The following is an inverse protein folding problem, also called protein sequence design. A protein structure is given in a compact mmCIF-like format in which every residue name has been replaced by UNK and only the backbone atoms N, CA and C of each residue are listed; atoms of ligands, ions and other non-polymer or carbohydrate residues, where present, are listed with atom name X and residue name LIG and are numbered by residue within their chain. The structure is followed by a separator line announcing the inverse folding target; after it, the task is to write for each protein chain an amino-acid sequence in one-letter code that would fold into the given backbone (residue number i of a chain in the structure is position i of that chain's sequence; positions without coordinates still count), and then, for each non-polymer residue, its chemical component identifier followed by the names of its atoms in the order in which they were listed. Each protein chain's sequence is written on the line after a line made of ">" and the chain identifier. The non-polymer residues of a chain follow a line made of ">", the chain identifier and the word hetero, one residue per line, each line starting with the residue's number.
data_IF_473883732182
#
_entry.id   IF_473883732182
#
_cell.length_a   1.000
_cell.length_b   1.000
_cell.length_c   1.000
_cell.angle_alpha   90.00
_cell.angle_beta   90.00
_cell.angle_gamma   90.00
#
_symmetry.space_group_name_H-M   'P 1'
#
loop_
_entity.id
_entity.type
_entity.pdbx_description
1 polymer ?
#
# COMPACT_ATOMS: atom_id res chain seq x y z
N UNK A 1 10.48 -48.13 -10.52
CA UNK A 1 11.13 -48.21 -11.78
C UNK A 1 11.20 -46.18 -10.93
N UNK A 2 12.26 -45.71 -11.19
CA UNK A 2 13.38 -44.59 -10.85
C UNK A 2 13.21 -44.04 -12.20
N UNK A 3 12.42 -42.58 -12.08
CA UNK A 3 13.16 -41.62 -13.15
C UNK A 3 13.55 -40.82 -12.48
N UNK A 4 14.80 -40.72 -12.32
CA UNK A 4 15.59 -40.04 -11.65
C UNK A 4 15.65 -38.91 -13.26
N UNK A 5 15.54 -38.02 -13.50
CA UNK A 5 16.13 -36.41 -13.99
C UNK A 5 15.54 -35.84 -14.34
N UNK A 6 15.10 -35.15 -13.08
CA UNK A 6 14.86 -33.77 -12.71
C UNK A 6 16.14 -33.03 -13.10
N UNK A 7 16.50 -32.79 -13.80
CA UNK A 7 17.80 -31.73 -14.38
C UNK A 7 17.42 -30.21 -13.64
N UNK A 8 17.77 -29.94 -12.09
CA UNK A 8 17.65 -28.64 -11.79
C UNK A 8 18.33 -27.99 -13.38
N UNK A 9 17.16 -27.16 -13.76
CA UNK A 9 17.63 -26.50 -15.30
C UNK A 9 17.40 -24.94 -14.12
N UNK A 10 18.85 -24.48 -14.11
CA UNK A 10 18.62 -22.76 -13.68
C UNK A 10 17.83 -22.46 -14.68
N UNK A 11 16.80 -21.54 -13.63
CA UNK A 11 16.42 -21.43 -14.86
C UNK A 11 16.74 -20.03 -15.54
N UNK A 12 16.17 -20.04 -16.84
CA UNK A 12 17.41 -18.80 -18.02
C UNK A 12 16.75 -17.32 -16.84
N UNK A 13 18.41 -16.62 -17.13
CA UNK A 13 18.14 -15.20 -16.49
C UNK A 13 16.84 -14.18 -16.75
N UNK A 14 16.23 -14.57 -18.22
CA UNK A 14 14.84 -13.05 -18.75
C UNK A 14 13.82 -14.10 -17.98
N UNK A 15 13.84 -14.90 -16.68
CA UNK A 15 12.81 -15.55 -16.13
C UNK A 15 12.51 -14.51 -14.91
N UNK A 16 13.65 -14.23 -14.45
CA UNK A 16 13.09 -12.82 -13.28
C UNK A 16 12.38 -11.49 -14.09
N UNK A 17 12.73 -11.25 -15.47
CA UNK A 17 11.98 -10.33 -15.92
C UNK A 17 10.35 -10.45 -16.21
N UNK A 18 10.55 -11.80 -16.60
CA UNK A 18 8.98 -12.11 -17.56
C UNK A 18 8.35 -12.13 -15.76
N UNK A 19 8.90 -12.59 -14.81
CA UNK A 19 7.95 -12.55 -13.33
C UNK A 19 7.94 -11.19 -13.47
N UNK A 20 8.71 -10.39 -13.28
CA UNK A 20 8.57 -8.99 -12.85
C UNK A 20 7.51 -8.50 -13.71
N UNK A 21 7.21 -8.54 -15.06
CA UNK A 21 6.21 -8.12 -15.73
C UNK A 21 4.81 -9.08 -15.88
N UNK A 22 4.73 -9.92 -14.84
CA UNK A 22 3.42 -10.47 -14.41
C UNK A 22 2.75 -9.41 -13.07
N UNK A 23 3.75 -8.71 -12.73
CA UNK A 23 2.98 -7.61 -11.76
C UNK A 23 2.21 -8.50 -9.93
N UNK A 24 3.04 -9.58 -10.05
CA UNK A 24 2.27 -10.69 -9.17
C UNK A 24 1.20 -10.75 -9.33
N UNK A 25 0.26 -10.94 -10.19
CA UNK A 25 -1.05 -11.21 -10.55
C UNK A 25 -0.93 -12.82 -10.83
N UNK A 26 -1.56 -13.91 -9.70
CA UNK A 26 -1.11 -15.22 -9.59
C UNK A 26 -1.42 -16.15 -10.64
N UNK A 27 -2.68 -15.81 -11.50
CA UNK A 27 -3.23 -15.89 -12.91
C UNK A 27 -2.54 -16.30 -13.74
N UNK A 28 -1.57 -14.70 -13.89
CA UNK A 28 -1.22 -14.64 -14.70
C UNK A 28 0.32 -15.17 -15.16
N UNK A 29 0.79 -15.23 -13.83
CA UNK A 29 2.11 -15.46 -13.28
C UNK A 29 2.46 -17.54 -13.86
N UNK A 30 1.22 -17.87 -13.27
CA UNK A 30 0.93 -19.33 -13.32
C UNK A 30 0.77 -19.75 -14.58
N UNK A 31 0.03 -18.86 -15.50
CA UNK A 31 -0.10 -19.05 -16.91
C UNK A 31 1.13 -18.98 -17.58
N UNK A 32 1.76 -18.46 -17.65
CA UNK A 32 3.35 -17.64 -18.19
C UNK A 32 4.01 -18.89 -18.01
N UNK A 33 3.95 -18.75 -16.56
CA UNK A 33 4.90 -19.87 -16.18
C UNK A 33 4.96 -21.71 -16.65
N UNK A 34 3.37 -21.76 -16.65
CA UNK A 34 2.61 -23.30 -17.03
C UNK A 34 3.42 -23.18 -19.06
N UNK A 35 3.41 -22.25 -19.72
CA UNK A 35 3.22 -22.19 -21.06
C UNK A 35 5.29 -21.96 -21.76
N UNK A 36 5.82 -21.59 -20.60
CA UNK A 36 6.95 -21.27 -20.84
C UNK A 36 7.50 -22.69 -20.29
N UNK A 37 7.07 -23.61 -19.41
CA UNK A 37 7.74 -24.82 -18.93
C UNK A 37 8.45 -25.45 -20.11
N UNK A 38 9.61 -26.13 -20.07
CA UNK A 38 10.53 -26.51 -20.96
C UNK A 38 10.40 -25.91 -22.15
N UNK A 39 10.32 -24.74 -22.47
CA UNK A 39 10.71 -23.97 -23.43
C UNK A 39 11.91 -23.38 -23.61
N UNK A 40 12.64 -23.18 -24.94
CA UNK A 40 13.90 -22.86 -24.80
C UNK A 40 13.80 -21.25 -24.94
N UNK A 41 14.87 -19.90 -24.63
CA UNK A 41 15.48 -18.81 -24.43
C UNK A 41 14.76 -17.95 -25.24
N UNK A 42 14.66 -18.46 -26.47
CA UNK A 42 13.77 -17.50 -27.84
C UNK A 42 11.82 -17.21 -27.52
N UNK A 43 11.97 -18.10 -26.94
CA UNK A 43 9.86 -18.15 -26.43
C UNK A 43 10.23 -17.47 -25.20
N UNK A 44 10.85 -17.43 -24.18
CA UNK A 44 11.24 -16.59 -23.17
C UNK A 44 10.97 -15.24 -23.68
N UNK A 45 12.21 -14.99 -24.88
CA UNK A 45 12.11 -13.32 -25.37
C UNK A 45 10.53 -12.93 -25.71
N UNK A 46 10.22 -14.07 -26.68
CA UNK A 46 9.09 -14.03 -27.60
C UNK A 46 7.46 -12.92 -26.41
N UNK A 47 8.09 -14.18 -25.63
CA UNK A 47 6.96 -14.08 -24.53
C UNK A 47 6.90 -12.82 -23.45
N UNK A 48 7.89 -12.29 -22.97
CA UNK A 48 8.85 -10.88 -22.58
C UNK A 48 7.98 -9.78 -23.58
N UNK A 49 8.22 -10.32 -24.63
CA UNK A 49 7.60 -8.96 -25.93
C UNK A 49 6.50 -8.43 -25.99
N UNK A 50 5.50 -9.70 -25.87
CA UNK A 50 3.96 -10.11 -25.50
C UNK A 50 3.89 -9.40 -23.94
N UNK A 51 4.63 -9.76 -22.85
CA UNK A 51 4.07 -8.92 -21.77
C UNK A 51 4.45 -8.00 -21.74
N UNK A 52 5.49 -7.42 -22.32
CA UNK A 52 5.76 -5.58 -22.42
C UNK A 52 4.43 -4.49 -23.02
N UNK A 53 3.79 -5.65 -24.24
CA UNK A 53 2.57 -4.90 -24.34
C UNK A 53 1.42 -4.75 -23.64
N UNK A 54 1.36 -5.91 -22.30
CA UNK A 54 0.46 -6.24 -21.42
C UNK A 54 0.70 -5.33 -20.53
N UNK A 55 1.43 -4.51 -20.37
CA UNK A 55 0.74 -2.50 -20.19
C UNK A 55 -0.40 -2.34 -21.07
N UNK A 56 -1.16 -2.63 -20.70
CA UNK A 56 -2.90 -2.84 -20.73
C UNK A 56 -3.73 -1.84 -20.15
N UNK A 57 -3.44 -0.09 -20.16
CA UNK A 57 -3.57 0.71 -19.57
C UNK A 57 -5.15 0.24 -19.51
N UNK A 58 -6.37 -0.09 -20.31
CA UNK A 58 -7.43 -0.06 -20.40
C UNK A 58 -7.52 -1.18 -18.91
N UNK A 59 -6.82 -2.06 -18.86
CA UNK A 59 -6.93 -3.43 -17.88
C UNK A 59 -6.92 -2.36 -16.72
N UNK A 60 -5.82 -1.82 -16.75
CA UNK A 60 -5.13 -1.42 -15.47
C UNK A 60 -6.16 -0.25 -14.97
N UNK A 61 -6.90 0.82 -15.84
CA UNK A 61 -8.27 1.40 -16.00
C UNK A 61 -9.29 0.79 -15.02
N UNK A 62 -9.87 -0.61 -16.02
CA UNK A 62 -10.60 -0.91 -15.35
C UNK A 62 -10.51 -1.88 -13.70
N UNK A 63 -9.24 -2.24 -13.84
CA UNK A 63 -8.81 -2.61 -12.16
C UNK A 63 -8.84 -1.21 -11.59
N UNK A 64 -8.55 -0.42 -11.73
CA UNK A 64 -8.52 0.95 -10.96
C UNK A 64 -9.86 0.76 -10.90
N UNK A 65 -10.74 1.25 -11.94
CA UNK A 65 -12.57 1.50 -11.05
C UNK A 65 -13.29 0.63 -10.56
N UNK A 66 -12.86 -0.57 -10.73
CA UNK A 66 -13.60 -1.83 -9.85
C UNK A 66 -12.74 -1.74 -8.52
N UNK A 67 -11.64 -1.15 -8.05
CA UNK A 67 -11.16 -1.03 -6.75
C UNK A 67 -12.13 0.50 -6.38
N UNK A 68 -11.53 1.27 -7.09
CA UNK A 68 -12.39 2.84 -6.38
C UNK A 68 -13.88 2.81 -6.13
N UNK A 69 -14.80 1.64 -6.80
CA UNK A 69 -15.90 1.16 -6.36
C UNK A 69 -15.68 0.67 -5.08
N UNK A 70 -15.00 -0.55 -5.24
CA UNK A 70 -15.53 -1.03 -3.60
C UNK A 70 -14.78 -0.47 -2.66
N UNK A 71 -14.07 0.54 -3.10
CA UNK A 71 -13.62 1.81 -1.68
C UNK A 71 -14.49 2.53 -1.45
N UNK A 72 -14.89 3.45 -2.01
CA UNK A 72 -16.52 3.84 -2.52
C UNK A 72 -17.90 3.33 -1.54
N UNK A 73 -17.57 2.01 -1.52
CA UNK A 73 -18.34 1.40 -0.64
C UNK A 73 -18.29 0.71 0.88
N UNK A 74 -16.58 0.96 0.98
CA UNK A 74 -16.30 1.14 3.03
C UNK A 74 -16.90 1.89 3.95
N UNK A 75 -17.43 1.25 4.47
CA UNK A 75 -17.69 2.04 5.95
C UNK A 75 -16.47 2.98 6.28
N UNK A 76 -15.45 2.65 6.07
CA UNK A 76 -14.23 3.11 6.66
C UNK A 76 -13.57 4.55 5.50
N UNK A 77 -14.76 5.19 4.64
CA UNK A 77 -15.02 6.23 3.88
C UNK A 77 -15.29 7.45 4.61
N UNK A 78 -15.72 7.11 5.85
CA UNK A 78 -15.66 8.21 6.76
C UNK A 78 -14.47 8.15 8.08
N UNK A 79 -13.54 7.60 7.57
CA UNK A 79 -12.63 8.04 8.66
C UNK A 79 -12.77 7.76 10.13
N UNK A 80 -12.42 9.01 10.95
CA UNK A 80 -12.49 9.01 12.13
C UNK A 80 -14.07 8.99 12.78
N UNK A 81 -15.28 8.82 11.77
CA UNK A 81 -16.62 8.59 12.25
C UNK A 81 -16.88 7.00 12.31
N UNK A 82 -15.92 6.33 12.33
CA UNK A 82 -15.99 5.05 12.63
C UNK A 82 -15.89 5.17 14.10
N UNK A 83 -15.47 5.78 14.87
CA UNK A 83 -15.23 6.20 16.42
C UNK A 83 -16.26 7.40 16.86
N UNK A 84 -17.04 7.43 16.37
CA UNK A 84 -18.30 8.51 16.41
C UNK A 84 -19.25 7.10 17.74
N UNK A 85 -19.42 7.59 19.09
CA UNK A 85 -19.99 7.07 20.21
C UNK A 85 -19.42 5.89 20.52
N UNK A 86 -18.40 5.64 20.22
CA UNK A 86 -17.30 4.83 21.00
C UNK A 86 -17.07 5.18 22.71
N UNK A 87 -17.46 3.99 23.32
CA UNK A 87 -17.46 4.64 25.06
C UNK A 87 -16.17 4.06 25.69
N UNK A 88 -15.33 2.87 24.98
CA UNK A 88 -14.07 2.39 25.02
C UNK A 88 -13.34 2.10 24.00
N UNK A 89 -12.30 1.72 25.01
CA UNK A 89 -10.90 1.27 24.11
C UNK A 89 -11.52 -0.14 23.57
N UNK A 90 -12.07 -0.95 24.24
CA UNK A 90 -12.08 -2.20 23.82
C UNK A 90 -13.53 -2.29 22.60
N UNK A 91 -14.49 -1.33 22.75
CA UNK A 91 -15.88 -1.17 21.50
C UNK A 91 -14.55 -1.04 20.51
N UNK A 92 -13.59 0.49 20.41
CA UNK A 92 -13.26 0.74 19.35
C UNK A 92 -12.35 -0.22 19.01
N UNK A 93 -11.43 -1.34 19.64
CA UNK A 93 -10.71 -2.26 18.99
C UNK A 93 -11.10 -3.16 18.09
N UNK A 94 -12.39 -3.74 18.74
CA UNK A 94 -13.55 -4.64 18.14
C UNK A 94 -14.30 -4.09 16.88
N UNK A 95 -14.60 -2.86 16.96
CA UNK A 95 -14.68 -2.13 15.73
C UNK A 95 -13.44 -2.21 14.30
N UNK A 96 -12.33 -2.05 15.04
CA UNK A 96 -11.19 -1.89 14.08
C UNK A 96 -10.92 -3.69 13.55
N UNK A 97 -11.06 -4.87 14.42
CA UNK A 97 -10.87 -5.69 13.97
C UNK A 97 -12.24 -6.17 12.99
N UNK A 98 -13.50 -6.32 13.18
CA UNK A 98 -14.51 -6.08 12.24
C UNK A 98 -14.26 -5.33 10.81
N UNK A 99 -13.71 -4.41 10.95
CA UNK A 99 -12.82 -3.80 9.58
C UNK A 99 -12.10 -4.10 8.99
N UNK A 100 -11.12 -4.85 9.82
CA UNK A 100 -9.53 -5.78 9.08
C UNK A 100 -10.12 -6.82 8.53
N UNK A 101 -11.43 -7.42 9.27
CA UNK A 101 -12.01 -8.63 8.22
C UNK A 101 -12.96 -8.58 7.20
N UNK A 102 -13.80 -7.38 7.16
CA UNK A 102 -13.94 -6.91 6.18
C UNK A 102 -13.59 -6.98 5.35
N UNK A 103 -12.40 -5.75 5.41
CA UNK A 103 -11.41 -5.42 4.12
C UNK A 103 -10.84 -6.63 3.64
N UNK A 104 -10.16 -7.38 4.73
CA UNK A 104 -9.52 -9.23 4.67
C UNK A 104 -10.37 -9.86 3.34
N UNK A 105 -12.18 -10.12 3.53
CA UNK A 105 -13.20 -10.74 3.07
C UNK A 105 -13.20 -10.16 1.44
N UNK A 106 -12.93 -8.76 1.44
CA UNK A 106 -13.04 -7.72 -0.22
C UNK A 106 -11.47 -8.38 -0.72
N UNK A 107 -10.92 -9.03 -0.46
CA UNK A 107 -9.10 -8.95 -0.85
C UNK A 107 -8.73 -7.68 -0.91
N UNK A 108 -9.03 -6.72 -0.18
CA UNK A 108 -8.18 -5.19 0.09
C UNK A 108 -6.97 -5.26 1.14
N UNK A 109 -7.05 -6.62 1.80
CA UNK A 109 -5.88 -6.43 3.01
C UNK A 109 -5.53 -8.52 3.05
N UNK A 110 -4.33 -8.44 2.99
CA UNK A 110 -4.31 -9.71 3.16
C UNK A 110 -3.44 -9.68 4.62
N UNK A 111 -3.36 -10.97 5.06
CA UNK A 111 -2.81 -11.28 6.81
C UNK A 111 -0.71 -11.08 6.59
N UNK A 112 -0.60 -10.10 7.59
CA UNK A 112 0.99 -9.95 7.23
C UNK A 112 1.70 -11.08 7.81
N UNK A 113 3.32 -10.86 7.80
CA UNK A 113 3.63 -12.10 8.11
C UNK A 113 3.91 -12.25 9.42
N UNK A 114 3.55 -11.31 10.50
CA UNK A 114 3.50 -11.15 11.85
C UNK A 114 2.49 -11.04 12.50
N UNK A 115 1.70 -11.67 14.09
CA UNK A 115 0.57 -11.47 14.09
C UNK A 115 0.26 -10.02 14.94
N UNK A 116 -1.37 -9.90 14.14
CA UNK A 116 -1.44 -8.23 14.11
C UNK A 116 -1.17 -6.94 13.66
N UNK A 117 -0.58 -7.89 12.11
CA UNK A 117 -0.21 -7.14 10.80
C UNK A 117 -1.04 -7.58 9.87
N UNK A 118 -1.29 -6.33 8.81
CA UNK A 118 -1.90 -6.73 7.73
C UNK A 118 -0.84 -6.16 6.58
N UNK A 119 -1.25 -6.80 5.36
CA UNK A 119 -0.91 -6.18 3.94
C UNK A 119 -1.24 -5.82 3.02
N UNK A 120 -1.25 -4.95 2.54
CA UNK A 120 -2.09 -4.26 0.92
C UNK A 120 -1.06 -5.38 -0.59
N UNK A 121 -1.59 -5.60 -1.38
CA UNK A 121 -1.23 -5.79 -2.52
C UNK A 121 -0.24 -4.45 -3.36
N UNK A 122 -0.07 -4.52 -4.10
CA UNK A 122 0.87 -3.36 -4.76
C UNK A 122 -0.32 -2.34 -5.97
N UNK A 123 -1.33 -3.06 -6.32
CA UNK A 123 -2.43 -2.66 -6.88
C UNK A 123 -3.67 -1.88 -6.34
N UNK A 124 -3.58 -2.66 -4.74
CA UNK A 124 -4.48 -1.98 -4.03
C UNK A 124 -4.07 -0.83 -3.43
N UNK A 125 -2.61 -0.70 -3.31
CA UNK A 125 -1.72 0.40 -2.77
C UNK A 125 -2.07 1.58 -3.40
N UNK A 126 -1.73 1.04 -4.83
CA UNK A 126 -1.86 2.18 -5.95
C UNK A 126 -3.10 2.96 -6.16
N UNK A 127 -3.71 1.89 -5.96
CA UNK A 127 -5.21 2.75 -6.85
C UNK A 127 -5.49 3.57 -5.40
N UNK A 128 -4.92 3.22 -3.77
CA UNK A 128 -5.68 3.89 -2.50
C UNK A 128 -4.61 5.24 -2.72
N UNK A 129 -3.32 5.26 -3.41
CA UNK A 129 -2.89 6.41 -3.38
C UNK A 129 -3.26 7.49 -4.57
N UNK A 130 -3.56 6.72 -5.78
CA UNK A 130 -4.46 7.57 -7.06
C UNK A 130 -5.71 8.04 -6.42
N UNK A 131 -6.56 6.77 -5.50
CA UNK A 131 -7.57 8.20 -5.02
C UNK A 131 -7.16 9.28 -4.04
N UNK A 132 -6.25 9.38 -3.12
CA UNK A 132 -5.83 9.91 -2.14
C UNK A 132 -5.32 11.19 -2.93
N UNK A 133 -4.90 10.87 -3.69
CA UNK A 133 -4.14 12.36 -4.64
C UNK A 133 -5.27 13.19 -5.54
N UNK A 134 -6.47 12.26 -5.64
CA UNK A 134 -7.51 13.09 -6.34
C UNK A 134 -8.33 13.94 -5.15
N UNK A 135 -7.91 13.79 -3.97
CA UNK A 135 -8.60 14.22 -2.55
C UNK A 135 -7.69 15.81 -2.29
N UNK A 136 -6.46 15.80 -2.56
CA UNK A 136 -5.74 17.10 -2.46
C UNK A 136 -5.65 17.86 -1.08
N UNK A 137 -5.81 17.24 -0.08
CA UNK A 137 -5.88 17.11 1.42
C UNK A 137 -5.19 16.06 2.11
N UNK A 138 -4.22 15.11 1.61
CA UNK A 138 -3.44 14.03 2.36
C UNK A 138 -2.08 14.14 1.64
N UNK A 139 -1.30 14.22 2.73
CA UNK A 139 0.12 13.73 2.76
C UNK A 139 0.64 12.78 2.91
N UNK A 140 1.24 12.01 2.59
CA UNK A 140 1.67 10.53 2.35
C UNK A 140 3.48 10.11 2.20
N UNK A 141 3.79 10.12 3.34
CA UNK A 141 5.55 10.19 3.32
C UNK A 141 5.55 8.48 2.74
N UNK A 142 6.76 8.56 2.01
CA UNK A 142 6.94 7.43 2.00
C UNK A 142 8.13 6.66 3.32
N UNK A 143 8.05 5.42 3.43
CA UNK A 143 8.85 4.88 4.59
C UNK A 143 9.90 4.63 3.77
N UNK A 144 10.91 4.61 4.80
CA UNK A 144 12.31 4.01 4.79
C UNK A 144 12.80 5.30 3.82
N UNK A 145 12.57 6.25 3.56
CA UNK A 145 12.82 7.29 3.00
C UNK A 145 12.73 8.54 3.29
N UNK A 146 14.24 9.08 3.73
CA UNK A 146 14.32 10.78 4.22
C UNK A 146 13.35 11.66 3.66
N UNK A 147 12.63 12.18 4.98
CA UNK A 147 11.19 13.45 4.48
C UNK A 147 12.21 15.05 4.33
N UNK A 148 12.32 14.96 2.91
CA UNK A 148 12.70 16.18 2.61
C UNK A 148 12.34 17.24 2.72
N UNK A 149 10.70 17.16 2.99
CA UNK A 149 10.22 18.55 3.00
C UNK A 149 8.80 18.20 3.87
N UNK A 150 8.69 19.10 4.51
CA UNK A 150 7.60 18.85 6.29
C UNK A 150 6.12 19.03 4.99
N UNK A 151 4.87 18.51 5.46
CA UNK A 151 3.44 18.50 4.40
C UNK A 151 3.36 20.11 4.45
N UNK A 152 2.46 20.48 3.29
CA UNK A 152 2.35 22.17 2.64
C UNK A 152 0.88 22.24 4.60
N UNK A 153 0.94 23.59 4.85
CA UNK A 153 -0.05 24.32 5.75
C UNK A 153 -1.18 23.83 5.18
N UNK A 154 -1.77 23.52 3.89
CA UNK A 154 -3.27 23.07 3.51
C UNK A 154 -3.84 21.52 3.73
N UNK A 155 -2.53 20.38 4.45
CA UNK A 155 -3.19 19.20 4.48
C UNK A 155 -3.61 18.68 5.58
N UNK A 156 -5.23 17.94 5.19
CA UNK A 156 -6.00 18.08 5.82
C UNK A 156 -5.43 16.59 7.09
N UNK A 157 -4.64 15.36 6.36
CA UNK A 157 -4.54 14.23 6.70
C UNK A 157 -2.94 14.07 5.95
N UNK A 158 -2.26 14.00 7.08
CA UNK A 158 -0.54 13.39 7.47
C UNK A 158 -0.35 12.03 8.02
N UNK A 159 0.13 11.58 6.90
CA UNK A 159 0.97 10.38 7.54
C UNK A 159 2.36 9.92 7.32
N UNK A 160 3.14 9.56 8.06
CA UNK A 160 4.33 9.40 7.88
C UNK A 160 4.97 8.34 8.77
N UNK A 161 4.84 7.40 7.85
CA UNK A 161 5.29 5.85 8.31
C UNK A 161 6.63 5.31 8.10
N UNK A 162 7.13 5.77 8.92
CA UNK A 162 8.46 5.00 9.04
C UNK A 162 9.39 5.89 8.58
N UNK A 163 9.10 7.45 8.61
CA UNK A 163 9.99 8.23 7.75
C UNK A 163 11.35 8.37 8.61
N UNK A 164 12.66 8.69 7.86
CA UNK A 164 13.65 9.08 8.37
C UNK A 164 13.66 10.32 9.00
N UNK A 165 13.49 10.82 9.88
CA UNK A 165 13.13 12.42 10.52
C UNK A 165 14.20 12.04 12.18
N UNK A 166 15.03 13.15 11.46
CA UNK A 166 15.92 13.39 12.77
C UNK A 166 15.31 14.22 13.80
N UNK A 167 14.81 15.69 13.59
CA UNK A 167 14.41 16.22 14.41
C UNK A 167 12.96 17.14 13.46
N UNK A 168 11.95 17.00 14.74
CA UNK A 168 10.47 17.48 14.68
C UNK A 168 11.11 18.83 15.09
N UNK A 169 10.20 19.61 13.66
CA UNK A 169 10.05 20.93 13.11
C UNK A 169 9.68 21.78 14.67
N UNK A 170 10.32 22.98 14.68
CA UNK A 170 9.59 23.72 16.14
C UNK A 170 8.56 24.34 15.24
N UNK A 171 7.46 24.52 15.73
CA UNK A 171 6.72 25.37 15.64
C UNK A 171 5.75 25.61 13.77
N UNK A 172 5.94 24.20 13.59
CA UNK A 172 5.61 23.63 12.69
C UNK A 172 3.92 24.27 12.43
N UNK A 173 3.33 24.42 11.40
CA UNK A 173 2.08 25.32 10.98
C UNK A 173 1.09 24.20 10.07
N UNK A 174 0.13 23.61 10.58
CA UNK A 174 -0.91 23.14 9.43
C UNK A 174 -2.12 23.37 10.42
N UNK A 175 -2.89 24.54 10.06
CA UNK A 175 -3.78 24.58 10.64
C UNK A 175 -5.37 23.91 10.19
N UNK A 176 -4.93 23.31 9.53
CA UNK A 176 -6.08 22.52 8.53
C UNK A 176 -6.26 21.00 8.63
N UNK A 177 -5.09 20.51 9.51
CA UNK A 177 -4.37 19.55 9.60
C UNK A 177 -5.78 18.77 10.89
N UNK A 178 -6.83 17.62 10.38
CA UNK A 178 -6.98 17.10 11.20
C UNK A 178 -6.77 15.28 11.87
N UNK A 179 -5.94 15.52 10.62
CA UNK A 179 -5.45 13.69 11.41
C UNK A 179 -4.01 14.20 11.49
N UNK A 180 -2.81 13.68 12.12
CA UNK A 180 -1.26 13.61 12.23
C UNK A 180 -1.16 12.14 12.44
N UNK A 181 -0.90 11.21 11.52
CA UNK A 181 -0.25 9.73 11.94
C UNK A 181 1.74 9.95 11.78
N UNK A 182 2.10 9.46 13.29
CA UNK A 182 3.41 9.53 13.11
C UNK A 182 3.81 8.32 13.35
N UNK A 183 4.90 7.37 12.73
CA UNK A 183 5.18 5.80 13.04
C UNK A 183 6.56 5.95 12.66
N UNK A 184 7.39 6.16 13.82
CA UNK A 184 8.81 5.98 14.30
C UNK A 184 9.13 5.16 14.77
N UNK A 185 11.13 4.60 13.80
CA UNK A 185 11.92 3.97 15.21
C UNK A 185 12.91 4.35 15.48
N UNK A 186 13.11 5.53 15.96
CA UNK A 186 13.30 6.36 16.71
C UNK A 186 12.64 6.81 17.82
N UNK A 187 13.78 5.95 18.43
CA UNK A 187 12.57 5.48 20.09
C UNK A 187 13.18 7.32 21.05
N UNK A 188 14.49 7.90 20.77
CA UNK A 188 14.90 8.93 20.80
C UNK A 188 14.36 10.26 20.46
N UNK A 189 13.17 10.23 19.42
CA UNK A 189 12.85 11.28 18.76
C UNK A 189 11.83 12.11 19.53
N UNK A 190 12.84 13.55 19.91
CA UNK A 190 12.32 14.61 20.75
C UNK A 190 11.25 15.38 20.21
N UNK A 191 9.94 15.41 20.62
CA UNK A 191 8.88 16.34 20.25
C UNK A 191 9.29 17.85 21.15
N UNK A 192 9.23 18.31 19.89
CA UNK A 192 9.50 20.39 20.97
C UNK A 192 8.01 20.35 21.32
N UNK A 193 8.21 21.30 21.99
CA UNK A 193 6.83 21.66 22.91
C UNK A 193 5.93 22.11 22.30
N UNK A 194 6.53 22.75 21.28
CA UNK A 194 5.73 23.92 20.07
C UNK A 194 5.00 22.93 18.78
N UNK A 195 5.45 21.88 18.92
CA UNK A 195 5.62 20.93 17.84
C UNK A 195 3.87 20.68 17.19
N UNK A 196 2.84 20.61 18.09
CA UNK A 196 1.40 20.56 18.01
C UNK A 196 0.66 21.98 18.57
N UNK A 197 1.23 23.16 18.21
CA UNK A 197 0.70 24.28 18.54
C UNK A 197 0.23 24.93 17.06
N UNK A 198 0.83 24.57 16.03
CA UNK A 198 0.33 24.77 14.82
C UNK A 198 -0.51 24.01 14.30
N UNK A 199 -1.41 22.92 14.85
CA UNK A 199 -2.31 22.36 14.31
C UNK A 199 -3.58 22.88 15.78
N UNK A 200 -4.23 23.60 14.75
CA UNK A 200 -4.90 24.10 15.44
C UNK A 200 -6.38 23.50 15.69
N UNK A 201 -6.91 22.97 16.67
CA UNK A 201 -7.91 22.21 16.82
C UNK A 201 -9.23 22.83 16.31
N UNK A 202 -9.90 22.18 15.50
CA UNK A 202 -10.79 22.86 14.86
C UNK A 202 -11.68 22.42 16.23
N UNK A 203 -12.96 23.42 16.61
CA UNK A 203 -14.05 23.76 17.18
C UNK A 203 -15.37 22.51 17.34
#
# INVERSE_FOLDING_TARGET
>A
MTVADAKDSELPPIAAEVAKKCAGLPLLLLTVATDLRNRESYAWNDKLKQLSVFDNEEINAKVHSVLESSYNDLPVRHGLSLFKHISSVKEARNKVYTLIDTLKAKCLLIDGYKYGFVQMHDVVRDTALWIASREQHAFIGTSGSELMEWPNKDSARISLPYCDIEDLPEGWECPKAELLLLFTEVLSLGIPDLFFKGLETSK
#
